data_IF_490703307147
#
_entry.id   IF_490703307147
#
_cell.length_a   1.000
_cell.length_b   1.000
_cell.length_c   1.000
_cell.angle_alpha   90.00
_cell.angle_beta   90.00
_cell.angle_gamma   90.00
#
_symmetry.space_group_name_H-M   'P 1'
#
loop_
_entity.id
_entity.type
_entity.pdbx_description
1 polymer ?
#
# COMPACT_ATOMS: atom_id res chain seq x y z
N UNK A 1 -17.94 -8.17 12.79
CA UNK A 1 -16.64 -7.54 12.70
C UNK A 1 -15.90 -8.08 11.55
N UNK A 2 -15.95 -6.38 10.68
CA UNK A 2 -14.92 -6.39 9.77
C UNK A 2 -13.68 -6.10 9.85
N UNK A 3 -12.63 -6.21 9.17
CA UNK A 3 -11.33 -6.30 9.15
C UNK A 3 -11.26 -4.98 9.69
N UNK A 4 -11.50 -3.91 9.13
CA UNK A 4 -11.66 -2.18 9.27
C UNK A 4 -12.04 -2.08 10.55
N UNK A 5 -12.27 -3.08 11.09
CA UNK A 5 -12.01 -2.10 12.77
C UNK A 5 -11.00 -2.69 13.94
N UNK A 6 -10.66 -4.13 13.21
CA UNK A 6 -9.42 -4.57 14.17
C UNK A 6 -8.50 -3.75 14.68
N UNK A 7 -7.94 -3.72 15.76
CA UNK A 7 -7.03 -2.90 16.04
C UNK A 7 -5.66 -4.19 16.25
N UNK A 8 -4.63 -3.10 15.29
CA UNK A 8 -3.13 -3.46 14.82
C UNK A 8 -3.52 -4.69 13.59
N UNK A 9 -4.02 -3.88 12.88
CA UNK A 9 -4.61 -5.06 11.54
C UNK A 9 -3.85 -4.73 10.62
N UNK A 10 -2.64 -4.42 10.67
CA UNK A 10 -1.19 -4.38 9.64
C UNK A 10 -0.33 -5.70 10.60
N UNK A 11 -0.02 -5.56 11.79
CA UNK A 11 0.34 -6.99 12.36
C UNK A 11 -0.49 -8.15 12.03
N UNK A 12 -2.04 -8.29 12.19
CA UNK A 12 -2.22 -9.34 11.70
C UNK A 12 -2.25 -9.86 10.80
N UNK A 13 -2.41 -8.94 9.37
CA UNK A 13 -2.07 -9.23 8.37
C UNK A 13 -0.07 -9.55 7.61
N UNK A 14 0.73 -9.15 8.97
CA UNK A 14 2.13 -9.30 8.79
C UNK A 14 2.36 -10.53 9.25
N UNK A 15 1.43 -11.17 10.15
CA UNK A 15 1.66 -12.50 10.99
C UNK A 15 0.82 -13.88 9.62
N UNK A 16 0.04 -13.33 9.12
CA UNK A 16 -0.51 -14.22 7.87
C UNK A 16 0.27 -14.32 6.69
N UNK A 17 1.02 -13.34 6.26
CA UNK A 17 2.43 -13.28 4.97
C UNK A 17 3.10 -14.11 5.61
N UNK A 18 3.73 -14.23 6.68
CA UNK A 18 4.12 -15.36 7.40
C UNK A 18 4.25 -16.27 7.34
N UNK A 19 2.81 -16.68 7.71
CA UNK A 19 2.59 -17.78 7.93
C UNK A 19 2.41 -18.89 6.39
N UNK A 20 1.71 -17.77 5.47
CA UNK A 20 1.60 -18.51 3.74
C UNK A 20 3.08 -18.29 3.16
N UNK A 21 3.89 -17.62 3.31
CA UNK A 21 5.48 -17.81 3.06
C UNK A 21 6.27 -18.96 3.57
N UNK A 22 6.02 -19.21 4.76
CA UNK A 22 6.65 -20.91 5.27
C UNK A 22 5.98 -21.98 4.48
N UNK A 23 4.86 -21.51 4.42
CA UNK A 23 3.88 -22.94 3.77
C UNK A 23 4.13 -22.76 2.14
N UNK A 24 3.84 -21.65 1.83
CA UNK A 24 4.90 -21.99 0.30
C UNK A 24 5.88 -22.45 -0.29
N UNK A 25 7.02 -22.80 0.86
CA UNK A 25 8.06 -23.13 1.07
C UNK A 25 8.48 -24.40 1.01
N UNK A 26 7.14 -25.35 1.40
CA UNK A 26 7.24 -26.74 1.72
C UNK A 26 5.73 -27.42 0.67
N UNK A 27 4.73 -26.43 0.16
CA UNK A 27 4.47 -27.42 -1.09
C UNK A 27 5.19 -27.70 -1.86
N UNK A 28 4.43 -28.81 -2.23
CA UNK A 28 4.55 -29.65 -3.37
C UNK A 28 3.90 -29.58 -4.89
N UNK A 29 2.63 -28.90 -4.77
CA UNK A 29 1.83 -28.95 -5.52
C UNK A 29 2.40 -27.28 -6.33
N UNK A 30 3.42 -26.96 -7.57
CA UNK A 30 3.02 -25.58 -8.81
C UNK A 30 1.96 -24.90 -8.74
N UNK A 31 0.46 -25.45 -8.81
CA UNK A 31 -0.87 -25.03 -8.60
C UNK A 31 -0.72 -24.75 -7.50
N UNK A 32 -0.67 -24.87 -6.09
CA UNK A 32 -0.34 -24.28 -4.56
C UNK A 32 0.47 -23.31 -4.79
N UNK A 33 1.44 -23.50 -5.31
CA UNK A 33 2.44 -22.54 -4.84
C UNK A 33 1.96 -21.18 -5.66
N UNK A 34 1.31 -20.90 -6.92
CA UNK A 34 1.07 -20.31 -7.72
C UNK A 34 0.06 -18.81 -6.99
N UNK A 35 -0.86 -19.86 -6.61
CA UNK A 35 -1.88 -19.21 -5.84
C UNK A 35 -2.11 -18.87 -4.07
N UNK A 36 -0.93 -19.38 -3.50
CA UNK A 36 -0.26 -19.06 -2.46
C UNK A 36 0.43 -17.90 -2.45
N UNK A 37 1.46 -17.63 -3.58
CA UNK A 37 2.11 -16.74 -4.04
C UNK A 37 1.66 -15.47 -4.31
N UNK A 38 0.34 -15.66 -5.30
CA UNK A 38 -0.85 -14.50 -5.56
C UNK A 38 -1.43 -13.66 -4.50
N UNK A 39 -1.61 -14.61 -3.31
CA UNK A 39 -2.64 -14.04 -2.36
C UNK A 39 -1.53 -13.61 -1.33
N UNK A 40 -0.48 -14.40 -1.19
CA UNK A 40 0.74 -12.90 -0.44
C UNK A 40 1.11 -11.90 -0.98
N UNK A 41 1.16 -11.88 -2.49
CA UNK A 41 1.23 -10.06 -2.88
C UNK A 41 0.23 -9.48 -2.58
N UNK A 42 -1.08 -10.11 -2.95
CA UNK A 42 -2.17 -9.41 -2.60
C UNK A 42 -2.49 -8.82 -0.91
N UNK A 43 -1.92 -9.82 -0.18
CA UNK A 43 -2.11 -8.93 1.28
C UNK A 43 -0.86 -8.11 1.68
N UNK A 44 0.46 -7.83 0.51
CA UNK A 44 1.09 -7.28 0.97
C UNK A 44 1.25 -5.69 0.31
N UNK A 45 0.19 -5.93 -1.03
CA UNK A 45 -0.33 -4.80 -1.47
C UNK A 45 -1.54 -4.12 -0.25
N UNK A 46 -2.31 -4.73 0.19
CA UNK A 46 -2.90 -4.26 1.31
C UNK A 46 -2.51 -3.62 2.21
N UNK A 47 -1.01 -4.50 2.98
CA UNK A 47 -0.31 -3.62 3.42
C UNK A 47 0.42 -2.07 2.97
N UNK A 48 0.81 -2.23 1.87
CA UNK A 48 1.63 -1.20 1.43
C UNK A 48 0.24 -0.20 1.38
N UNK A 49 -0.47 -0.18 1.30
CA UNK A 49 -2.30 0.69 0.82
C UNK A 49 -2.91 1.38 2.77
N UNK A 50 -2.52 0.15 3.62
CA UNK A 50 -3.26 0.65 4.80
C UNK A 50 -1.83 1.49 5.27
N UNK A 51 -0.52 0.99 5.05
CA UNK A 51 0.56 2.07 5.86
C UNK A 51 0.38 3.59 4.74
N UNK A 52 -0.13 3.68 3.63
CA UNK A 52 -0.10 5.22 2.79
C UNK A 52 -1.43 5.67 3.44
N UNK A 53 -2.68 5.11 4.11
CA UNK A 53 -3.17 5.77 4.57
C UNK A 53 -3.22 6.41 6.41
N UNK A 54 -2.06 5.82 6.77
CA UNK A 54 -1.39 6.11 7.67
C UNK A 54 -0.51 7.05 7.44
N UNK A 55 0.29 6.98 6.28
CA UNK A 55 1.05 8.63 5.92
C UNK A 55 0.27 9.62 5.38
N UNK A 56 -1.04 9.53 4.77
CA UNK A 56 -1.97 10.19 4.48
C UNK A 56 -2.46 10.93 5.60
N UNK A 57 -3.12 10.78 6.49
CA UNK A 57 -3.19 11.24 7.58
C UNK A 57 -1.90 12.13 8.27
N UNK A 58 -0.65 12.11 8.41
CA UNK A 58 0.41 12.89 8.36
C UNK A 58 0.76 14.02 7.32
N UNK A 59 0.67 13.41 6.49
CA UNK A 59 1.15 14.51 4.86
C UNK A 59 -0.51 15.66 5.24
N UNK A 60 -1.26 15.08 5.65
CA UNK A 60 -2.53 16.42 5.36
C UNK A 60 -2.46 16.87 6.69
N UNK A 61 -1.67 16.52 8.09
CA UNK A 61 -2.22 17.65 8.49
C UNK A 61 -0.58 18.60 8.41
N UNK A 62 0.78 18.11 7.65
CA UNK A 62 1.68 18.54 7.36
C UNK A 62 1.40 19.88 6.06
N UNK A 63 0.39 19.72 5.07
CA UNK A 63 -0.11 20.35 4.27
C UNK A 63 -1.34 21.14 4.17
N UNK A 64 -1.95 21.01 5.55
CA UNK A 64 -3.31 21.30 5.29
C UNK A 64 -4.40 21.33 4.57
N UNK A 65 -4.11 19.89 3.54
CA UNK A 65 -4.87 19.39 2.85
C UNK A 65 -6.18 18.22 3.23
N UNK A 66 -6.89 18.12 2.05
CA UNK A 66 -7.68 16.85 2.41
C UNK A 66 -6.69 15.60 2.44
N UNK A 67 -7.24 14.72 3.51
CA UNK A 67 -6.40 13.40 3.31
C UNK A 67 -6.88 12.43 1.97
N UNK A 68 -8.01 12.51 1.55
CA UNK A 68 -8.76 11.87 0.27
C UNK A 68 -8.22 12.50 -1.00
N UNK A 69 -7.57 13.32 -1.23
CA UNK A 69 -7.12 14.24 -2.05
C UNK A 69 -5.74 13.38 -2.22
N UNK A 70 -4.76 13.20 -1.00
CA UNK A 70 -3.16 12.74 -0.94
C UNK A 70 -3.71 11.36 -1.23
N UNK A 71 -4.85 10.72 -0.56
CA UNK A 71 -4.26 9.09 -0.59
C UNK A 71 -4.80 8.99 -2.16
N UNK A 72 -5.90 8.96 -3.08
CA UNK A 72 -6.41 9.19 -4.37
C UNK A 72 -4.98 9.46 -5.40
N UNK A 73 -4.16 10.77 -4.99
CA UNK A 73 -3.09 11.18 -5.62
C UNK A 73 -1.96 9.98 -5.79
N UNK A 74 -1.62 9.39 -4.22
CA UNK A 74 -0.87 8.32 -4.28
C UNK A 74 -1.20 6.68 -4.91
N UNK A 75 -2.66 6.62 -4.63
CA UNK A 75 -3.12 5.36 -5.24
C UNK A 75 -3.02 5.66 -7.04
N UNK A 76 -3.33 6.82 -7.73
CA UNK A 76 -3.27 7.03 -9.01
C UNK A 76 -1.22 6.91 -9.70
N UNK A 77 -0.66 7.41 -8.89
CA UNK A 77 1.10 6.70 -8.51
C UNK A 77 1.66 5.56 -8.63
N UNK A 78 0.71 4.65 -8.15
CA UNK A 78 0.68 3.26 -7.81
C UNK A 78 -0.24 1.94 -8.61
N UNK A 79 -1.26 2.74 -9.37
CA UNK A 79 -2.03 2.13 -10.66
C UNK A 79 -0.80 2.68 -11.99
N UNK A 80 -0.17 3.53 -12.04
CA UNK A 80 0.18 4.06 -13.13
C UNK A 80 1.88 3.17 -12.96
N UNK A 81 1.90 2.29 -13.52
CA UNK A 81 3.06 0.84 -13.16
C UNK A 81 4.45 1.94 -14.21
N UNK A 82 4.43 2.81 -15.05
CA UNK A 82 5.01 3.43 -15.76
C UNK A 82 5.08 5.16 -15.70
N UNK A 83 5.71 5.63 -13.98
CA UNK A 83 5.73 6.65 -14.38
C UNK A 83 6.50 7.77 -15.19
N UNK A 84 6.17 8.80 -15.83
CA UNK A 84 7.00 9.59 -16.25
C UNK A 84 6.79 10.89 -15.64
N UNK A 85 8.25 11.42 -16.21
CA UNK A 85 8.87 12.84 -15.31
C UNK A 85 7.52 13.46 -15.72
N UNK A 86 6.78 14.03 -16.95
CA UNK A 86 5.97 14.64 -17.08
C UNK A 86 4.82 14.61 -16.37
N UNK A 87 4.22 13.11 -15.98
CA UNK A 87 2.88 13.13 -15.21
C UNK A 87 3.29 13.27 -13.21
N UNK A 88 4.52 13.53 -12.97
CA UNK A 88 4.85 13.60 -11.54
C UNK A 88 4.91 15.76 -11.97
N UNK A 89 5.51 16.48 -12.97
CA UNK A 89 5.46 17.64 -12.67
C UNK A 89 3.47 18.23 -12.96
N UNK A 90 2.66 17.71 -13.50
CA UNK A 90 1.60 17.72 -13.68
C UNK A 90 0.92 17.60 -12.30
N UNK A 91 1.15 16.75 -11.31
CA UNK A 91 0.50 16.53 -10.33
C UNK A 91 0.92 17.57 -8.78
N UNK A 92 -0.62 18.10 -8.58
CA UNK A 92 -0.44 19.24 -7.73
C UNK A 92 0.57 19.42 -6.51
N UNK A 93 1.17 18.40 -6.44
CA UNK A 93 2.61 18.70 -5.49
C UNK A 93 3.89 19.32 -6.22
N UNK A 94 3.99 19.74 -7.25
CA UNK A 94 5.04 20.50 -8.26
C UNK A 94 5.05 21.91 -7.73
N UNK A 95 4.11 22.03 -6.71
CA UNK A 95 4.03 23.66 -6.12
C UNK A 95 5.14 23.26 -4.80
N UNK A 96 4.97 22.13 -4.22
CA UNK A 96 5.58 22.38 -2.80
C UNK A 96 7.14 22.62 -2.86
N UNK A 97 7.56 23.59 -2.62
CA UNK A 97 8.73 24.00 -2.19
C UNK A 97 9.61 23.31 -1.09
N UNK A 98 10.22 22.41 -1.06
CA UNK A 98 11.16 21.72 -0.20
C UNK A 98 12.49 22.61 0.49
N UNK A 99 12.06 23.95 0.43
CA UNK A 99 13.03 24.33 1.21
C UNK A 99 12.22 25.63 2.24
N UNK A 100 12.76 24.45 3.57
CA UNK A 100 13.45 25.11 4.87
C UNK A 100 13.41 23.86 5.44
#
# INVERSE_FOLDING_TARGET
MEIKDLPEREKHLKVIIRALSFDLSYMSSFEDKVKTSSIISDLCRVIIFLSLDNYTDIIAISINKDKDVILNEVLSIIEHVWLTEDWLLESPFSGIDCRR
#
